data_IF_947113636544
#
_entry.id   IF_947113636544
#
_cell.length_a   1.000
_cell.length_b   1.000
_cell.length_c   1.000
_cell.angle_alpha   90.00
_cell.angle_beta   90.00
_cell.angle_gamma   90.00
#
_symmetry.space_group_name_H-M   'P 1'
#
loop_
_entity.id
_entity.type
_entity.pdbx_description
1 polymer ?
#
# COMPACT_ATOMS: atom_id res chain seq x y z
N UNK A 1 -0.17 -27.85 -11.27
CA UNK A 1 0.55 -26.59 -11.35
C UNK A 1 -1.05 -25.52 -10.68
N UNK A 2 -2.17 -25.80 -11.72
CA UNK A 2 -3.43 -24.92 -11.90
C UNK A 2 -3.79 -24.57 -10.13
N UNK A 3 -3.44 -25.65 -9.33
CA UNK A 3 -4.03 -25.38 -7.79
C UNK A 3 -2.91 -24.51 -7.04
N UNK A 4 -1.67 -24.42 -7.81
CA UNK A 4 -0.65 -23.32 -6.72
C UNK A 4 -1.50 -22.06 -7.46
N UNK A 5 -1.44 -21.64 -8.68
CA UNK A 5 -1.68 -20.64 -9.34
C UNK A 5 -2.80 -20.32 -8.64
N UNK A 6 -3.87 -20.64 -8.46
CA UNK A 6 -4.72 -20.29 -7.55
C UNK A 6 -4.64 -19.93 -5.97
N UNK A 7 -4.17 -20.87 -5.48
CA UNK A 7 -3.73 -19.99 -4.26
C UNK A 7 -3.06 -19.05 -4.10
N UNK A 8 -1.95 -18.70 -5.38
CA UNK A 8 -1.44 -17.46 -5.38
C UNK A 8 -2.31 -16.68 -5.85
N UNK A 9 -3.38 -16.14 -6.71
CA UNK A 9 -4.16 -15.41 -7.01
C UNK A 9 -5.36 -15.11 -5.28
N UNK A 10 -5.56 -16.34 -4.71
CA UNK A 10 -6.19 -15.86 -3.29
C UNK A 10 -5.30 -15.24 -2.18
N UNK A 11 -4.07 -15.66 -2.35
CA UNK A 11 -2.94 -14.52 -1.69
C UNK A 11 -2.86 -13.26 -2.22
N UNK A 12 -2.49 -12.74 -3.33
CA UNK A 12 -2.71 -11.33 -4.05
C UNK A 12 -4.54 -10.62 -3.12
N UNK A 13 -5.48 -11.69 -3.21
CA UNK A 13 -6.40 -10.88 -2.74
C UNK A 13 -6.08 -10.43 -1.20
N UNK A 14 -6.06 -11.66 -0.35
CA UNK A 14 -5.53 -10.96 0.99
C UNK A 14 -4.97 -10.59 1.42
N UNK A 15 -3.98 -9.92 0.51
CA UNK A 15 -2.63 -8.85 0.70
C UNK A 15 -3.34 -7.73 0.72
N UNK A 16 -4.19 -7.73 -0.77
CA UNK A 16 -5.05 -5.94 -1.31
C UNK A 16 -5.55 -5.76 0.47
N UNK A 17 -6.95 -7.12 0.98
CA UNK A 17 -7.38 -6.58 1.71
C UNK A 17 -6.89 -6.05 2.95
N UNK A 18 -5.90 -6.37 3.17
CA UNK A 18 -5.13 -6.35 4.64
C UNK A 18 -4.52 -5.05 4.33
N UNK A 19 -3.88 -4.54 2.68
CA UNK A 19 -3.55 -3.75 2.28
C UNK A 19 -4.13 -2.62 2.73
N UNK A 20 -5.43 -2.50 2.31
CA UNK A 20 -6.63 -1.59 2.50
C UNK A 20 -7.32 -1.10 3.84
N UNK A 21 -6.97 -2.47 4.53
CA UNK A 21 -7.55 -2.41 5.79
C UNK A 21 -6.33 -1.47 6.88
N UNK A 22 -5.23 -1.24 6.41
CA UNK A 22 -4.17 -0.63 7.07
C UNK A 22 -4.31 0.46 6.25
N UNK A 23 -4.71 1.50 5.65
CA UNK A 23 -4.58 2.44 4.87
C UNK A 23 -6.11 2.65 5.76
N UNK A 24 -7.12 2.09 6.07
CA UNK A 24 -8.53 2.66 6.70
C UNK A 24 -8.21 2.83 8.09
N UNK A 25 -7.76 2.11 8.71
CA UNK A 25 -6.64 2.29 9.93
C UNK A 25 -6.09 3.68 10.31
N UNK A 26 -5.16 3.90 9.19
CA UNK A 26 -4.59 4.72 9.44
C UNK A 26 -5.38 6.27 9.19
N UNK A 27 -5.93 6.03 8.10
CA UNK A 27 -6.82 7.61 7.92
C UNK A 27 -8.01 7.47 9.47
N UNK A 28 -8.34 6.73 9.94
CA UNK A 28 -9.31 6.73 11.67
C UNK A 28 -8.10 6.97 12.71
N UNK A 29 -7.03 7.42 12.63
CA UNK A 29 -5.81 7.81 13.35
C UNK A 29 -5.95 9.25 14.22
N UNK A 30 -6.81 10.23 13.17
CA UNK A 30 -7.03 11.32 13.01
C UNK A 30 -8.30 11.91 13.38
N UNK A 31 -8.94 12.01 14.28
CA UNK A 31 -10.83 12.10 14.47
C UNK A 31 -10.44 13.85 14.12
N UNK A 32 -9.37 14.93 13.87
CA UNK A 32 -9.40 16.00 13.56
C UNK A 32 -8.97 16.76 12.09
N UNK A 33 -9.04 15.47 11.50
CA UNK A 33 -7.98 16.11 10.24
C UNK A 33 -9.00 16.92 9.51
N UNK A 34 -10.47 16.79 9.62
CA UNK A 34 -11.13 17.95 8.83
C UNK A 34 -10.77 19.34 9.76
N UNK A 35 -10.40 19.56 10.61
CA UNK A 35 -10.36 20.56 11.51
C UNK A 35 -9.04 21.49 11.69
N UNK A 36 -8.37 20.32 11.95
CA UNK A 36 -6.77 21.39 12.07
C UNK A 36 -5.68 20.65 11.16
N UNK A 37 -4.72 21.37 10.28
CA UNK A 37 -3.93 21.85 9.44
C UNK A 37 -2.31 20.96 9.79
N UNK A 38 -2.55 20.87 11.59
CA UNK A 38 -1.04 20.60 11.83
C UNK A 38 -1.42 20.42 13.20
N UNK A 39 -1.05 19.02 13.29
CA UNK A 39 -1.09 18.16 14.58
C UNK A 39 -0.77 19.00 16.12
N UNK A 40 0.24 20.00 16.08
CA UNK A 40 0.69 21.14 16.88
C UNK A 40 -0.15 21.88 17.22
N UNK A 41 -1.35 21.77 17.24
CA UNK A 41 -2.68 22.49 17.47
C UNK A 41 -3.40 21.66 18.32
N UNK A 42 -3.38 19.98 18.48
CA UNK A 42 -3.94 19.34 19.11
C UNK A 42 -2.78 19.17 20.98
N UNK A 43 -3.56 18.55 21.80
CA UNK A 43 -3.67 18.28 23.30
C UNK A 43 -1.74 17.37 23.15
N UNK A 44 -1.18 17.89 23.87
CA UNK A 44 0.52 17.35 23.85
C UNK A 44 0.70 15.89 23.94
N UNK A 45 -0.56 15.36 25.18
CA UNK A 45 -0.57 13.60 25.08
C UNK A 45 -1.26 13.00 24.27
N UNK A 46 -2.43 13.34 23.82
CA UNK A 46 -3.00 12.93 22.29
C UNK A 46 -2.08 13.17 21.46
N UNK A 47 -1.00 14.48 20.97
CA UNK A 47 -0.49 14.09 19.69
C UNK A 47 0.38 12.95 20.30
N UNK A 48 1.10 12.80 20.81
CA UNK A 48 1.79 11.68 21.67
C UNK A 48 1.56 10.08 20.63
N UNK A 49 0.63 9.98 21.83
CA UNK A 49 -0.38 8.54 21.04
C UNK A 49 -0.53 8.44 19.45
N UNK A 50 -1.30 9.49 19.20
CA UNK A 50 -1.85 9.65 17.94
C UNK A 50 -0.54 9.51 16.67
N UNK A 51 0.67 9.73 16.99
CA UNK A 51 1.96 10.29 16.59
C UNK A 51 2.28 8.38 16.39
N UNK A 52 2.10 8.13 17.68
CA UNK A 52 2.85 6.64 17.78
C UNK A 52 2.22 5.42 17.34
N UNK A 53 1.01 5.50 17.01
CA UNK A 53 -0.18 4.56 16.50
C UNK A 53 0.43 4.86 15.14
N UNK A 54 -0.05 6.25 14.42
CA UNK A 54 0.35 6.27 12.74
C UNK A 54 1.34 6.29 12.30
N UNK A 55 2.88 6.22 13.22
CA UNK A 55 4.01 5.99 12.81
C UNK A 55 3.99 4.35 12.62
N UNK A 56 3.28 3.50 13.20
CA UNK A 56 3.68 1.70 13.84
C UNK A 56 2.88 1.43 12.86
N UNK A 57 1.33 2.00 12.24
CA UNK A 57 0.47 1.62 11.44
C UNK A 57 1.37 2.36 9.37
N UNK A 58 1.79 3.30 9.79
CA UNK A 58 2.40 3.17 8.32
C UNK A 58 3.93 2.65 7.91
N UNK A 59 4.43 2.24 9.07
CA UNK A 59 5.26 0.82 8.99
C UNK A 59 5.18 0.34 8.73
N UNK A 60 3.79 -0.99 9.20
CA UNK A 60 3.31 -1.68 8.76
C UNK A 60 2.65 -1.49 7.35
N UNK A 61 1.43 -0.87 6.88
CA UNK A 61 1.39 -0.39 5.45
C UNK A 61 3.10 -0.85 4.32
N UNK A 62 3.65 -0.04 4.53
CA UNK A 62 4.65 -0.19 3.92
C UNK A 62 5.43 -1.46 3.82
N UNK A 63 5.74 -2.53 4.66
CA UNK A 63 6.20 -3.63 4.86
C UNK A 63 5.58 -4.60 3.83
N UNK A 64 4.29 -4.61 4.24
CA UNK A 64 3.68 -5.43 3.75
C UNK A 64 2.95 -5.19 1.84
N UNK A 65 2.56 -3.62 1.75
CA UNK A 65 2.71 -3.55 0.36
C UNK A 65 3.80 -4.04 -0.54
N UNK A 66 5.23 -3.85 -0.06
CA UNK A 66 6.29 -3.51 -0.53
C UNK A 66 6.82 -5.50 -0.67
N UNK A 67 6.55 -5.90 0.35
CA UNK A 67 6.51 -7.69 0.36
C UNK A 67 5.44 -7.81 -0.54
N UNK A 68 4.53 -7.37 -0.75
CA UNK A 68 3.27 -8.11 -1.63
C UNK A 68 4.13 -7.55 -3.53
N UNK A 69 4.81 -6.38 -3.96
CA UNK A 69 4.70 -6.38 -4.29
C UNK A 69 6.09 -6.97 -5.15
N UNK A 70 6.78 -7.68 -4.58
CA UNK A 70 8.16 -8.61 -4.41
C UNK A 70 7.51 -10.02 -4.41
N UNK A 71 6.00 -10.13 -4.05
CA UNK A 71 5.37 -11.40 -4.10
C UNK A 71 5.23 -11.83 -5.79
N UNK A 72 3.80 -10.95 -6.26
CA UNK A 72 3.62 -10.83 -7.85
C UNK A 72 4.83 -10.62 -8.40
N UNK A 73 6.04 -10.13 -8.61
CA UNK A 73 6.96 -10.14 -9.19
C UNK A 73 7.47 -11.63 -9.44
N UNK A 74 7.93 -12.18 -8.57
CA UNK A 74 7.72 -13.66 -8.77
C UNK A 74 6.80 -14.67 -9.45
N UNK A 75 4.99 -14.01 -9.01
CA UNK A 75 4.29 -14.69 -10.34
C UNK A 75 4.39 -14.54 -11.31
N UNK A 76 5.17 -13.36 -11.57
CA UNK A 76 5.20 -12.96 -13.09
C UNK A 76 6.43 -13.44 -13.67
N UNK A 77 7.36 -14.91 -12.93
CA UNK A 77 8.22 -15.19 -13.61
C UNK A 77 8.08 -16.06 -14.80
N UNK A 78 7.06 -16.81 -14.58
CA UNK A 78 6.35 -17.86 -15.84
C UNK A 78 4.83 -17.57 -16.62
N UNK A 79 4.82 -17.48 -17.46
CA UNK A 79 3.09 -17.07 -18.24
C UNK A 79 2.70 -15.99 -18.39
N UNK A 80 3.69 -15.17 -17.95
CA UNK A 80 3.13 -14.08 -17.93
C UNK A 80 4.25 -13.10 -19.09
N UNK A 81 3.22 -12.17 -20.04
CA UNK A 81 3.96 -11.89 -21.37
C UNK A 81 5.30 -10.40 -20.94
N UNK A 82 6.22 -10.24 -21.70
CA UNK A 82 6.87 -9.53 -20.95
C UNK A 82 7.57 -8.07 -20.91
N UNK A 83 6.04 -7.84 -21.84
CA UNK A 83 4.91 -6.70 -21.94
C UNK A 83 4.61 -5.88 -20.40
N UNK A 84 4.10 -7.21 -20.17
CA UNK A 84 2.92 -6.75 -18.71
C UNK A 84 3.67 -6.58 -17.56
N UNK A 85 4.74 -7.85 -17.54
CA UNK A 85 6.19 -7.80 -16.19
C UNK A 85 6.66 -6.68 -15.99
N UNK A 86 6.96 -5.49 -17.53
CA UNK A 86 7.78 -4.16 -17.52
C UNK A 86 6.56 -3.44 -16.91
N UNK A 87 5.75 -3.40 -17.30
CA UNK A 87 4.50 -2.62 -17.22
C UNK A 87 4.38 -2.38 -15.38
N UNK A 88 4.29 -3.63 -15.11
CA UNK A 88 3.98 -3.98 -13.58
C UNK A 88 4.41 -3.60 -12.62
N UNK A 89 6.06 -4.16 -12.87
CA UNK A 89 6.94 -4.07 -11.54
C UNK A 89 7.60 -2.16 -11.95
N UNK A 90 7.01 -1.31 -13.05
CA UNK A 90 7.25 0.31 -12.97
C UNK A 90 6.55 0.94 -12.46
N UNK A 91 5.04 0.19 -12.35
CA UNK A 91 4.10 0.47 -11.37
C UNK A 91 4.40 0.23 -9.35
N UNK A 92 5.09 -1.04 -9.72
CA UNK A 92 5.56 -1.44 -8.48
C UNK A 92 6.36 -0.30 -7.67
N UNK A 93 7.43 0.19 -8.44
CA UNK A 93 8.95 0.74 -8.44
C UNK A 93 7.98 2.24 -7.93
N UNK A 94 6.77 3.41 -8.32
CA UNK A 94 6.25 4.48 -8.06
C UNK A 94 5.55 4.17 -7.14
N UNK A 95 4.52 3.11 -6.76
CA UNK A 95 4.01 2.83 -5.46
C UNK A 95 5.05 2.88 -4.32
N UNK A 96 6.67 2.27 -4.55
CA UNK A 96 7.82 2.41 -3.61
C UNK A 96 8.07 3.83 -3.43
N UNK A 97 8.28 4.67 -4.48
CA UNK A 97 9.01 6.03 -4.06
C UNK A 97 7.34 6.43 -3.27
N UNK A 98 6.51 6.52 -3.45
CA UNK A 98 5.08 6.80 -2.84
C UNK A 98 5.14 6.55 -1.59
N UNK A 99 5.68 5.81 -0.96
CA UNK A 99 5.39 4.61 -0.14
C UNK A 99 7.08 5.54 1.37
N UNK A 100 7.66 4.96 0.69
CA UNK A 100 9.07 6.00 0.79
C UNK A 100 9.00 7.53 1.36
N UNK A 101 8.24 8.17 0.41
CA UNK A 101 8.07 9.65 0.52
C UNK A 101 7.07 10.31 1.89
N UNK A 102 6.12 9.17 2.22
CA UNK A 102 5.22 8.83 3.23
C UNK A 102 5.92 9.09 4.62
N UNK A 103 6.94 8.03 4.72
CA UNK A 103 7.92 7.97 5.55
C UNK A 103 8.69 8.69 6.15
N UNK A 104 9.68 9.64 5.31
CA UNK A 104 10.54 10.77 4.90
C UNK A 104 9.83 11.59 5.60
N UNK A 105 8.43 12.08 5.09
CA UNK A 105 7.95 13.45 5.86
C UNK A 105 7.61 13.14 7.06
N UNK A 106 6.57 11.95 7.47
CA UNK A 106 6.34 12.01 8.84
C UNK A 106 7.57 11.86 9.96
N UNK A 107 8.73 11.33 8.91
CA UNK A 107 10.00 11.11 10.49
C UNK A 107 10.97 12.68 10.50
N UNK A 108 10.34 13.50 9.51
CA UNK A 108 10.83 14.50 9.32
C UNK A 108 9.92 15.39 10.55
N UNK A 109 8.76 15.59 10.58
CA UNK A 109 7.73 16.58 10.89
C UNK A 109 7.21 16.39 12.19
N UNK A 110 6.87 14.95 11.96
CA UNK A 110 5.52 13.92 12.65
C UNK A 110 4.49 14.66 12.55
N UNK A 111 4.22 15.33 11.24
CA UNK A 111 2.69 15.89 11.24
C UNK A 111 2.17 14.53 10.41
N UNK A 112 1.28 13.87 11.34
CA UNK A 112 0.47 12.76 11.54
C UNK A 112 -0.52 13.19 9.96
N UNK A 113 -0.94 14.31 9.59
CA UNK A 113 -1.67 14.88 8.77
C UNK A 113 -1.68 14.31 7.63
N UNK A 114 -0.26 15.17 7.19
CA UNK A 114 0.64 14.95 6.16
C UNK A 114 0.86 13.92 5.49
N UNK A 115 1.19 12.63 6.66
CA UNK A 115 1.25 11.41 6.74
C UNK A 115 -0.32 10.69 5.85
N UNK A 116 -1.09 11.30 6.43
CA UNK A 116 -2.25 10.54 6.00
C UNK A 116 -3.07 10.72 4.61
N UNK A 117 -2.50 12.31 4.26
CA UNK A 117 -2.50 12.68 3.30
C UNK A 117 -1.83 12.19 1.96
N UNK A 118 -0.75 11.52 1.93
CA UNK A 118 0.44 10.76 1.55
C UNK A 118 -0.01 9.26 1.88
N UNK A 119 -1.03 8.65 2.64
CA UNK A 119 -1.73 7.32 2.55
C UNK A 119 -2.80 7.49 1.76
N UNK A 120 -3.58 8.42 1.25
CA UNK A 120 -4.49 8.85 0.52
C UNK A 120 -4.24 8.56 -1.10
N UNK A 121 -3.13 9.06 -1.32
CA UNK A 121 -2.72 9.31 -2.92
C UNK A 121 -2.21 7.97 -3.29
N UNK A 122 -1.76 6.95 -1.77
CA UNK A 122 -0.91 6.00 -1.99
C UNK A 122 -2.60 5.20 -2.45
N UNK A 123 -3.54 5.51 -1.34
CA UNK A 123 -5.12 4.61 -1.96
C UNK A 123 -5.30 4.77 -3.20
N UNK A 124 -5.24 5.86 -3.74
CA UNK A 124 -5.63 6.20 -5.23
C UNK A 124 -4.63 5.54 -6.40
N UNK A 125 -3.24 5.58 -5.97
CA UNK A 125 -2.48 4.62 -7.06
C UNK A 125 -2.54 3.43 -6.69
N UNK A 126 -2.70 2.86 -5.61
CA UNK A 126 -3.54 1.25 -5.58
C UNK A 126 -4.13 0.75 -5.87
N UNK A 127 -5.36 1.44 -5.92
CA UNK A 127 -6.86 1.13 -6.34
C UNK A 127 -6.77 1.04 -7.96
N UNK A 128 -5.85 1.85 -8.47
CA UNK A 128 -5.63 1.94 -10.12
C UNK A 128 -4.50 0.77 -10.06
N UNK A 129 -3.62 0.39 -9.38
CA UNK A 129 -2.77 -0.86 -10.01
C UNK A 129 -3.63 -2.37 -9.62
N UNK A 130 -4.31 -2.34 -8.83
CA UNK A 130 -5.16 -3.42 -8.52
C UNK A 130 -5.74 -3.47 -10.03
N UNK A 131 -6.62 -2.54 -10.65
CA UNK A 131 -7.25 -2.72 -11.48
C UNK A 131 -6.61 -3.01 -12.99
N UNK A 132 -5.76 -2.34 -13.42
CA UNK A 132 -5.01 -2.03 -14.05
C UNK A 132 -3.74 -3.07 -14.20
N UNK A 133 -3.33 -4.05 -13.26
CA UNK A 133 -2.44 -4.62 -13.20
C UNK A 133 -2.49 -5.82 -12.83
N UNK A 134 -2.32 -5.44 -11.64
CA UNK A 134 -3.18 -7.10 -10.77
C UNK A 134 -4.11 -7.85 -11.68
N UNK A 135 -5.75 -7.05 -12.23
CA UNK A 135 -6.39 -8.34 -12.51
C UNK A 135 -6.06 -8.74 -13.98
N UNK A 136 -5.10 -8.04 -14.38
CA UNK A 136 -4.56 -8.85 -16.06
C UNK A 136 -3.34 -9.97 -15.30
N UNK A 137 -3.10 -10.04 -14.34
CA UNK A 137 -2.01 -10.55 -13.43
C UNK A 137 -3.07 -11.88 -13.30
N UNK A 138 -3.56 -11.58 -12.61
CA UNK A 138 -4.59 -13.02 -12.02
C UNK A 138 -5.32 -13.49 -13.54
N UNK A 139 -5.42 -12.77 -14.16
CA UNK A 139 -5.72 -13.76 -15.85
C UNK A 139 -4.73 -14.79 -16.64
N UNK A 140 -3.67 -14.08 -16.37
CA UNK A 140 -2.37 -14.52 -16.76
C UNK A 140 -2.27 -16.07 -15.97
N UNK A 141 -2.36 -15.76 -14.55
CA UNK A 141 -2.24 -17.03 -13.60
C UNK A 141 -3.00 -17.89 -13.99
N UNK A 142 -4.20 -17.56 -13.86
CA UNK A 142 -5.68 -18.64 -14.18
C UNK A 142 -6.06 -19.17 -15.90
N UNK A 143 -5.36 -18.31 -16.87
CA UNK A 143 -5.37 -19.11 -18.23
C UNK A 143 -4.65 -20.41 -18.35
N UNK A 144 -5.55 -21.13 -19.03
CA UNK A 144 -4.96 -22.73 -19.02
C UNK A 144 -3.23 -22.38 -19.90
N UNK A 145 -2.60 -23.34 -19.83
CA UNK A 145 -1.13 -23.49 -20.08
C UNK A 145 -1.28 -24.52 -21.33
#
# INVERSE_FOLDING_TARGET
MPAMRQQDVERIHRDHEIILGLITRIKAECTQNDSVQNCNTCQPNLRMVCRGNIEQLIKSFVEVTLKHNLIESMYMEEGVPQAHRAAHNRAHMEIAEQLKAIRVVFSADGNGIQAIEGVEQALTTLTSHFKDFDQELENYLLAPV
#
